data_IF_283624330342
#
_entry.id   IF_283624330342
#
_cell.length_a   1.000
_cell.length_b   1.000
_cell.length_c   1.000
_cell.angle_alpha   90.00
_cell.angle_beta   90.00
_cell.angle_gamma   90.00
#
_symmetry.space_group_name_H-M   'P 1'
#
loop_
_entity.id
_entity.type
_entity.pdbx_description
1 polymer ?
#
# COMPACT_ATOMS: atom_id res chain seq x y z
N UNK A 1 -17.86 18.43 0.31
CA UNK A 1 -16.29 18.36 0.70
C UNK A 1 -16.58 17.42 1.66
N UNK A 2 -15.53 16.59 1.72
CA UNK A 2 -15.66 15.15 2.31
C UNK A 2 -14.81 15.86 3.70
N UNK A 3 -15.10 15.60 4.59
CA UNK A 3 -14.13 15.63 5.51
C UNK A 3 -12.91 14.76 6.11
N UNK A 4 -12.41 14.83 6.08
CA UNK A 4 -10.84 14.07 6.58
C UNK A 4 -11.02 13.56 8.19
N UNK A 5 -10.94 11.99 8.25
CA UNK A 5 -10.74 11.49 9.17
C UNK A 5 -10.48 11.79 10.21
N UNK A 6 -10.65 11.71 11.60
CA UNK A 6 -9.63 12.35 13.03
C UNK A 6 -7.66 11.88 12.25
N UNK A 7 -7.24 12.36 13.78
CA UNK A 7 -5.61 12.12 13.14
C UNK A 7 -5.48 10.64 13.94
N UNK A 8 -6.47 10.39 15.09
CA UNK A 8 -6.24 9.19 15.55
C UNK A 8 -6.51 8.01 14.83
N UNK A 9 -7.50 8.07 13.61
CA UNK A 9 -8.63 7.35 13.18
C UNK A 9 -7.28 7.06 11.93
N UNK A 10 -6.68 8.13 11.66
CA UNK A 10 -5.18 8.28 10.07
C UNK A 10 -4.28 7.23 10.86
N UNK A 11 -3.63 7.33 12.22
CA UNK A 11 -3.05 6.34 12.72
C UNK A 11 -3.01 5.20 13.05
N UNK A 12 -4.04 4.78 12.97
CA UNK A 12 -4.78 3.48 13.51
C UNK A 12 -5.00 2.80 11.74
N UNK A 13 -5.60 3.60 10.89
CA UNK A 13 -5.14 3.02 9.40
C UNK A 13 -3.83 2.83 8.79
N UNK A 14 -3.19 3.98 9.68
CA UNK A 14 -1.32 3.49 9.00
C UNK A 14 -1.03 2.07 9.35
N UNK A 15 -1.26 2.03 11.00
CA UNK A 15 -0.62 1.18 11.38
C UNK A 15 -1.57 -0.35 11.21
N UNK A 16 -2.74 -0.24 10.55
CA UNK A 16 -3.01 -1.25 10.02
C UNK A 16 -1.98 -1.58 8.72
N UNK A 17 -2.23 -0.75 7.80
CA UNK A 17 -1.18 -1.08 6.44
C UNK A 17 0.08 -1.95 6.88
N UNK A 18 0.36 -1.55 7.96
CA UNK A 18 1.99 -1.72 8.33
C UNK A 18 2.03 -2.87 8.91
N UNK A 19 1.12 -3.61 9.96
CA UNK A 19 0.78 -4.82 9.95
C UNK A 19 0.23 -6.00 9.13
N UNK A 20 -0.66 -5.39 8.20
CA UNK A 20 -1.00 -6.16 6.85
C UNK A 20 0.28 -6.63 5.98
N UNK A 21 0.93 -5.64 6.01
CA UNK A 21 1.52 -5.67 4.80
C UNK A 21 3.04 -6.81 5.66
N UNK A 22 3.50 -6.22 6.98
CA UNK A 22 4.37 -7.34 7.45
C UNK A 22 4.28 -8.80 7.23
N UNK A 23 3.00 -9.08 7.44
CA UNK A 23 2.17 -10.27 7.54
C UNK A 23 2.36 -10.86 6.16
N UNK A 24 2.11 -10.16 5.30
CA UNK A 24 2.04 -10.77 3.58
C UNK A 24 3.52 -10.64 2.87
N UNK A 25 4.53 -9.75 3.79
CA UNK A 25 5.77 -10.36 3.41
C UNK A 25 6.19 -11.40 4.02
N UNK A 26 5.86 -11.64 5.48
CA UNK A 26 6.24 -12.85 5.87
C UNK A 26 5.48 -14.32 4.60
N UNK A 27 4.20 -14.15 3.78
CA UNK A 27 3.61 -15.37 3.39
C UNK A 27 3.93 -15.02 1.78
N UNK A 28 4.66 -14.08 1.36
CA UNK A 28 5.63 -14.34 0.49
C UNK A 28 6.64 -14.71 0.23
N UNK A 29 7.13 -14.18 1.83
CA UNK A 29 8.55 -15.22 1.49
C UNK A 29 9.04 -16.36 2.38
N UNK A 30 7.54 -17.09 2.62
CA UNK A 30 7.76 -17.86 3.18
C UNK A 30 8.11 -19.55 2.40
N UNK A 31 8.76 -20.45 2.86
CA UNK A 31 9.25 -21.84 2.02
C UNK A 31 8.50 -22.10 1.35
N UNK A 32 7.23 -22.61 1.73
CA UNK A 32 6.64 -23.45 1.43
C UNK A 32 5.49 -23.26 0.19
N UNK A 33 5.88 -21.93 -0.57
CA UNK A 33 4.84 -21.33 -1.51
C UNK A 33 5.76 -21.73 -3.20
N UNK A 34 5.39 -23.09 -3.67
CA UNK A 34 5.89 -23.66 -5.12
C UNK A 34 5.02 -23.12 -6.14
N UNK A 35 3.71 -22.88 -5.25
CA UNK A 35 2.74 -22.37 -6.57
C UNK A 35 2.70 -20.78 -7.52
N UNK A 36 3.20 -20.50 -6.79
CA UNK A 36 4.30 -19.39 -7.43
C UNK A 36 5.63 -18.81 -7.64
N UNK A 37 6.30 -18.68 -8.94
CA UNK A 37 7.59 -18.01 -9.06
C UNK A 37 7.61 -17.25 -8.45
N UNK A 38 9.61 -17.58 -6.88
CA UNK A 38 9.69 -16.86 -6.25
C UNK A 38 10.08 -15.32 -6.63
N UNK A 39 10.18 -14.98 -7.76
CA UNK A 39 10.83 -13.54 -8.59
C UNK A 39 9.58 -12.85 -8.34
N UNK A 40 8.04 -13.59 -8.42
CA UNK A 40 6.86 -12.36 -8.46
C UNK A 40 6.81 -12.39 -6.92
N UNK A 41 7.14 -13.57 -6.16
CA UNK A 41 6.86 -13.57 -4.44
C UNK A 41 8.30 -12.78 -4.14
N UNK A 42 8.94 -12.54 -4.07
CA UNK A 42 10.21 -11.12 -3.69
C UNK A 42 10.11 -10.45 -4.23
N UNK A 43 9.51 -9.47 -5.39
CA UNK A 43 8.53 -8.37 -6.31
C UNK A 43 7.59 -7.86 -5.37
N UNK A 44 6.53 -8.83 -4.74
CA UNK A 44 5.33 -8.43 -4.07
C UNK A 44 5.88 -7.99 -2.82
N UNK A 45 6.96 -8.96 -2.03
CA UNK A 45 7.80 -8.13 -0.66
C UNK A 45 8.33 -7.07 -1.04
N UNK A 46 9.08 -6.94 -1.61
CA UNK A 46 10.02 -5.71 -2.23
C UNK A 46 8.83 -4.57 -2.28
N UNK A 47 7.63 -4.33 -2.68
CA UNK A 47 6.54 -3.55 -2.90
C UNK A 47 5.90 -3.45 -1.43
N UNK A 48 5.97 -4.35 -0.61
CA UNK A 48 5.25 -3.91 0.47
C UNK A 48 6.25 -3.36 1.77
N UNK A 49 7.64 -3.69 1.39
CA UNK A 49 8.68 -3.26 2.60
C UNK A 49 8.98 -1.48 1.94
N UNK A 50 8.57 -1.22 0.69
CA UNK A 50 8.60 0.51 0.60
C UNK A 50 7.26 0.88 1.40
N UNK A 51 6.19 0.08 1.43
CA UNK A 51 4.95 0.93 2.99
C UNK A 51 5.82 0.49 4.21
N UNK A 52 6.42 -0.33 4.32
CA UNK A 52 7.35 -0.32 5.92
C UNK A 52 8.46 0.25 5.66
N UNK A 53 8.86 0.61 4.72
CA UNK A 53 10.06 1.97 5.18
C UNK A 53 9.14 3.65 5.02
N UNK A 54 8.08 4.15 4.38
CA UNK A 54 7.84 5.27 4.29
C UNK A 54 6.79 5.25 5.43
N UNK A 55 5.88 4.84 5.97
CA UNK A 55 4.66 4.90 6.45
C UNK A 55 5.45 5.06 8.21
N UNK A 56 6.05 4.53 8.44
CA UNK A 56 6.38 4.64 10.07
C UNK A 56 6.75 6.10 10.45
N UNK A 57 7.38 6.73 9.38
CA UNK A 57 8.08 8.11 9.50
C UNK A 57 6.98 9.63 9.90
N UNK A 58 5.57 8.89 9.71
CA UNK A 58 4.14 9.69 9.83
C UNK A 58 3.54 9.36 11.24
N UNK A 59 4.04 8.30 12.29
CA UNK A 59 3.95 7.77 13.14
C UNK A 59 4.47 8.55 14.50
N UNK A 60 5.88 9.14 14.32
CA UNK A 60 6.48 10.23 14.77
C UNK A 60 6.04 10.96 15.42
N UNK A 61 6.51 11.25 16.72
CA UNK A 61 5.97 12.30 17.18
C UNK A 61 5.94 13.54 16.49
N UNK A 62 7.17 14.07 16.37
CA UNK A 62 7.59 14.99 15.45
C UNK A 62 6.51 15.51 13.96
N UNK A 63 5.87 14.68 13.79
CA UNK A 63 5.76 14.06 12.35
C UNK A 63 4.34 14.10 11.86
N UNK A 64 3.92 13.13 13.33
CA UNK A 64 2.51 12.73 13.41
C UNK A 64 1.13 13.81 12.77
N UNK A 65 1.41 14.78 13.11
CA UNK A 65 0.72 16.36 12.94
C UNK A 65 0.47 16.40 11.36
N UNK A 66 1.18 15.32 10.89
CA UNK A 66 1.12 15.61 9.00
C UNK A 66 0.78 14.20 8.83
N UNK A 67 0.26 13.33 9.53
CA UNK A 67 -0.24 12.03 8.61
C UNK A 67 -1.35 12.07 7.72
N UNK A 68 -1.90 13.26 7.36
CA UNK A 68 -2.98 12.86 6.62
C UNK A 68 -1.77 13.21 4.68
N UNK A 69 -0.72 14.04 4.94
CA UNK A 69 -0.28 14.47 3.73
C UNK A 69 0.34 13.07 3.66
N UNK A 70 1.15 12.55 4.48
CA UNK A 70 2.23 11.38 4.56
C UNK A 70 1.07 10.13 3.84
N UNK A 71 0.10 9.88 4.28
CA UNK A 71 -1.27 8.83 3.65
C UNK A 71 -1.52 9.06 2.19
N UNK A 72 -1.89 10.56 1.58
CA UNK A 72 -2.23 11.00 0.65
C UNK A 72 -1.16 10.95 -0.20
N UNK A 73 0.26 11.46 -0.24
CA UNK A 73 1.20 10.82 -0.75
C UNK A 73 1.39 9.37 -0.81
N UNK A 74 1.19 9.07 0.55
CA UNK A 74 1.38 7.28 -0.15
C UNK A 74 0.00 7.15 -1.02
N UNK A 75 -0.69 7.31 -0.66
CA UNK A 75 -2.26 6.63 -1.64
C UNK A 75 -1.86 7.12 -3.31
N UNK A 76 -1.55 8.74 -3.25
CA UNK A 76 -1.30 9.18 -5.21
C UNK A 76 0.13 8.40 -5.76
N UNK A 77 1.11 8.09 -4.85
CA UNK A 77 2.05 7.15 -5.86
C UNK A 77 1.84 5.50 -5.63
N UNK A 78 0.63 5.05 -4.88
CA UNK A 78 0.71 3.94 -5.12
C UNK A 78 -0.12 3.11 -6.68
N UNK A 79 -0.12 2.36 -7.03
CA UNK A 79 -0.18 1.72 -8.03
C UNK A 79 -1.70 1.04 -8.12
N UNK A 80 -2.60 1.05 -8.80
CA UNK A 80 -4.10 0.98 -8.54
C UNK A 80 -4.73 -0.55 -7.83
N UNK A 81 -3.28 -1.44 -8.26
CA UNK A 81 -3.84 -2.76 -7.06
C UNK A 81 -3.24 -2.59 -5.90
N UNK A 82 -2.12 -1.76 -5.58
CA UNK A 82 -2.01 -0.95 -4.36
C UNK A 82 -3.04 -0.89 -3.74
N UNK A 83 -3.65 0.51 -4.18
CA UNK A 83 -4.84 1.14 -4.02
C UNK A 83 -5.90 -0.31 -3.50
N UNK A 84 -6.22 -0.78 -4.35
CA UNK A 84 -7.47 -1.85 -4.38
C UNK A 84 -6.95 -2.40 -2.71
N UNK A 85 -5.41 -2.90 -2.86
CA UNK A 85 -5.28 -3.83 -1.25
C UNK A 85 -5.35 -2.26 -0.11
N UNK A 86 -4.72 -1.42 -0.07
CA UNK A 86 -4.97 -0.29 0.69
C UNK A 86 -6.55 -0.20 1.43
N UNK A 87 -7.42 -0.10 0.18
CA UNK A 87 -8.94 0.17 0.58
C UNK A 87 -9.29 -0.86 1.27
N UNK A 88 -9.08 -2.34 1.03
CA UNK A 88 -9.14 -3.38 1.45
C UNK A 88 -8.94 -3.56 3.09
N UNK A 89 -7.40 -3.18 3.56
CA UNK A 89 -7.20 -3.02 4.78
C UNK A 89 -7.88 -1.82 5.55
N UNK A 90 -8.30 -0.78 4.70
CA UNK A 90 -9.36 -0.01 5.75
C UNK A 90 -10.65 -0.01 5.46
N UNK A 91 -11.05 -0.82 4.58
CA UNK A 91 -12.38 -1.23 4.92
C UNK A 91 -12.98 -2.55 6.04
N UNK A 92 -11.51 -3.37 6.32
CA UNK A 92 -11.21 -4.39 7.92
C UNK A 92 -11.89 -3.52 9.06
N UNK A 93 -11.35 -2.18 9.32
CA UNK A 93 -11.50 -1.49 10.61
C UNK A 93 -12.27 -0.56 10.11
N UNK A 94 -13.68 -0.18 9.17
CA UNK A 94 -14.39 0.77 9.01
C UNK A 94 -13.64 2.21 8.92
N UNK A 95 -12.47 2.44 8.36
CA UNK A 95 -11.73 3.53 7.69
C UNK A 95 -12.25 4.28 6.71
N UNK A 96 -12.64 5.55 6.96
CA UNK A 96 -12.88 6.10 5.54
C UNK A 96 -11.77 6.73 4.97
N UNK A 97 -11.89 6.37 3.87
CA UNK A 97 -11.00 6.83 3.04
C UNK A 97 -11.47 7.33 1.78
N UNK A 98 -12.76 8.02 1.55
CA UNK A 98 -13.23 8.56 0.27
C UNK A 98 -12.79 10.15 -0.04
N UNK A 99 -11.79 10.75 1.53
CA UNK A 99 -11.03 12.16 0.86
C UNK A 99 -10.22 11.89 0.48
N UNK A 100 -9.50 10.89 0.25
CA UNK A 100 -8.69 10.45 -1.44
C UNK A 100 -8.85 11.07 -2.46
N UNK A 101 -8.22 11.10 -3.26
CA UNK A 101 -8.27 11.92 -4.45
C UNK A 101 -8.44 10.30 -5.49
N UNK A 102 -9.30 9.91 -6.08
CA UNK A 102 -9.63 8.81 -6.62
C UNK A 102 -8.31 8.83 -8.37
N UNK A 103 -7.89 10.06 -8.94
CA UNK A 103 -6.95 10.39 -9.69
C UNK A 103 -5.46 9.83 -9.36
N UNK A 104 -4.98 9.44 -10.52
CA UNK A 104 -3.48 8.76 -10.25
C UNK A 104 -2.97 10.50 -10.56
N UNK A 105 -1.42 10.30 -9.29
CA UNK A 105 -0.96 12.12 -8.95
C UNK A 105 0.41 11.75 -9.56
N UNK A 106 0.86 10.63 -10.12
CA UNK A 106 2.22 10.37 -10.25
C UNK A 106 2.86 9.84 -11.78
N UNK A 107 3.34 10.61 -12.15
CA UNK A 107 4.11 10.31 -13.58
C UNK A 107 4.60 9.02 -13.81
N UNK A 108 4.41 8.34 -15.43
CA UNK A 108 5.11 7.17 -15.27
C UNK A 108 6.20 7.10 -15.61
N UNK A 109 7.13 7.64 -14.92
CA UNK A 109 8.17 7.15 -14.88
C UNK A 109 8.72 6.10 -13.67
N UNK A 110 8.05 6.48 -12.54
CA UNK A 110 7.88 5.34 -11.20
C UNK A 110 6.79 3.84 -11.40
N UNK A 111 6.22 3.98 -12.99
CA UNK A 111 5.19 2.95 -13.71
C UNK A 111 6.12 2.46 -14.52
N UNK A 112 7.31 2.80 -15.04
CA UNK A 112 7.65 2.02 -15.76
C UNK A 112 8.48 0.68 -15.50
N UNK A 113 8.64 0.46 -14.31
CA UNK A 113 9.12 -1.17 -14.23
C UNK A 113 7.99 -1.79 -13.65
N UNK A 114 6.89 -1.25 -14.02
CA UNK A 114 5.48 -1.67 -13.75
C UNK A 114 4.48 -2.12 -14.64
N UNK A 115 4.35 -1.22 -15.51
CA UNK A 115 3.69 -1.47 -17.07
C UNK A 115 4.12 -2.41 -18.35
N UNK A 116 5.78 -2.70 -17.79
CA UNK A 116 6.25 -3.56 -18.81
C UNK A 116 6.13 -4.68 -18.41
N UNK A 117 5.71 -4.75 -16.98
CA UNK A 117 6.00 -6.15 -16.53
C UNK A 117 4.14 -6.71 -16.45
N UNK A 118 3.33 -6.08 -16.13
CA UNK A 118 1.49 -5.94 -16.51
C UNK A 118 1.62 -6.80 -17.75
N UNK A 119 1.97 -6.25 -18.70
CA UNK A 119 1.93 -6.86 -20.50
C UNK A 119 2.53 -8.10 -20.50
N UNK A 120 3.66 -8.41 -19.88
CA UNK A 120 4.97 -9.85 -19.39
C UNK A 120 3.93 -10.76 -18.83
N UNK A 121 3.63 -10.65 -17.79
CA UNK A 121 3.39 -11.45 -16.67
C UNK A 121 2.44 -11.84 -16.00
N UNK A 122 1.42 -11.16 -16.26
CA UNK A 122 -0.31 -11.11 -15.28
C UNK A 122 -0.31 -10.32 -14.39
N UNK A 123 -1.40 -10.01 -13.67
CA UNK A 123 -1.64 -8.90 -12.57
C UNK A 123 -1.40 -9.74 -11.35
N UNK A 124 -0.55 -9.60 -10.76
CA UNK A 124 0.09 -10.25 -9.73
C UNK A 124 -1.09 -10.54 -8.46
N UNK A 125 -2.26 -9.85 -8.38
CA UNK A 125 -3.23 -9.64 -7.87
C UNK A 125 -4.73 -10.02 -8.41
N UNK A 126 -4.36 -11.19 -9.51
CA UNK A 126 -5.80 -11.33 -10.20
C UNK A 126 -6.49 -12.93 -9.57
N UNK A 127 -6.16 -13.12 -8.13
CA UNK A 127 -6.38 -14.50 -8.14
C UNK A 127 -6.34 -14.04 -6.28
N UNK A 128 -6.49 -13.14 -5.66
CA UNK A 128 -7.08 -12.81 -4.37
C UNK A 128 -8.45 -12.31 -4.51
#
# INVERSE_FOLDING_TARGET
MVDRPTQEATEEAVACLLREAMLLIRHELAPLREDVPERHRMHRAWILADLCHNLPAWLDPARRSRIHEGLEWSWRTASAPRRAWMRSCWDSIGYDHTWLPDTPGGSPESDRGWRDNLTLNGDPWADT
#
